data_IF_907739179333
#
_entry.id   IF_907739179333
#
_cell.length_a   1.000
_cell.length_b   1.000
_cell.length_c   1.000
_cell.angle_alpha   90.00
_cell.angle_beta   90.00
_cell.angle_gamma   90.00
#
_symmetry.space_group_name_H-M   'P 1'
#
loop_
_entity.id
_entity.type
_entity.pdbx_description
1 polymer ?
#
# COMPACT_ATOMS: atom_id res chain seq x y z
N UNK A 1 -3.11 -22.05 -3.74
CA UNK A 1 -3.01 -21.00 -4.23
C UNK A 1 -1.78 -20.52 -3.63
N UNK A 2 -0.58 -20.00 -4.65
CA UNK A 2 0.22 -19.22 -4.61
C UNK A 2 -0.37 -17.60 -4.15
N UNK A 3 0.59 -17.14 -3.31
CA UNK A 3 0.46 -16.06 -3.00
C UNK A 3 1.29 -14.77 -3.50
N UNK A 4 0.89 -13.96 -3.98
CA UNK A 4 2.02 -13.28 -4.97
C UNK A 4 2.69 -11.99 -4.00
N UNK A 5 2.87 -12.86 -2.47
CA UNK A 5 3.78 -11.93 -1.62
C UNK A 5 5.42 -11.89 -1.69
N UNK A 6 5.96 -11.15 -2.12
CA UNK A 6 7.76 -11.33 -1.77
C UNK A 6 8.03 -10.39 -1.14
N UNK A 7 9.04 -10.51 -0.50
CA UNK A 7 10.17 -9.88 0.40
C UNK A 7 10.87 -8.97 -0.40
N UNK A 8 11.09 -7.53 -0.14
CA UNK A 8 12.19 -6.66 -1.06
C UNK A 8 13.32 -6.80 -0.47
N UNK A 9 13.71 -6.60 -1.48
CA UNK A 9 15.36 -6.90 -1.44
C UNK A 9 16.62 -5.71 -0.89
N UNK A 10 16.72 -5.59 0.14
CA UNK A 10 18.08 -4.38 0.69
C UNK A 10 18.71 -3.76 -0.28
N UNK A 11 18.87 -4.23 -1.26
CA UNK A 11 20.04 -3.62 -2.68
C UNK A 11 19.50 -2.33 -2.70
N UNK A 12 20.20 -0.80 -2.94
CA UNK A 12 19.91 -0.01 -3.42
C UNK A 12 20.22 0.19 -4.60
N UNK A 13 20.25 0.70 -5.82
CA UNK A 13 20.88 0.63 -7.18
C UNK A 13 20.01 1.73 -7.72
N UNK A 14 21.39 3.07 -8.37
CA UNK A 14 20.82 4.07 -8.97
C UNK A 14 20.08 5.18 -7.99
N UNK A 15 20.00 6.34 -8.57
CA UNK A 15 19.52 7.42 -7.88
C UNK A 15 18.98 8.12 -9.54
N UNK A 16 17.95 8.89 -9.07
CA UNK A 16 16.94 9.47 -10.28
C UNK A 16 16.51 11.01 -9.36
N UNK A 17 17.11 11.77 -10.29
CA UNK A 17 16.92 13.71 -10.24
C UNK A 17 15.48 13.75 -9.83
N UNK A 18 15.67 14.26 -8.74
CA UNK A 18 14.22 14.50 -7.88
C UNK A 18 13.91 16.27 -8.03
N UNK A 19 13.01 16.70 -8.88
CA UNK A 19 13.25 18.48 -9.02
C UNK A 19 12.45 19.03 -8.01
N UNK A 20 12.63 19.96 -7.47
CA UNK A 20 11.48 20.50 -6.57
C UNK A 20 10.49 21.22 -6.65
N UNK A 21 10.17 21.15 -8.25
CA UNK A 21 8.65 22.14 -8.44
C UNK A 21 7.92 21.25 -8.41
N UNK A 22 6.31 21.52 -9.00
CA UNK A 22 5.78 20.81 -8.73
C UNK A 22 5.19 20.51 -10.42
N UNK A 23 4.68 19.79 -11.21
CA UNK A 23 4.37 19.80 -12.57
C UNK A 23 2.46 19.41 -12.10
N UNK A 24 1.43 20.74 -12.99
CA UNK A 24 0.21 20.29 -12.81
C UNK A 24 -0.43 19.23 -13.83
N UNK A 25 -1.54 18.61 -13.98
CA UNK A 25 -1.69 17.86 -14.63
C UNK A 25 -2.14 18.65 -16.24
N UNK A 26 -2.04 20.02 -15.98
CA UNK A 26 -2.65 20.50 -17.07
C UNK A 26 -1.50 21.05 -17.78
N UNK A 27 -1.54 22.52 -18.25
CA UNK A 27 -0.73 23.31 -18.18
C UNK A 27 0.44 23.26 -17.25
N UNK A 28 1.86 23.22 -17.56
CA UNK A 28 3.00 22.66 -17.13
C UNK A 28 3.86 24.53 -17.03
N UNK A 29 4.17 25.03 -15.91
CA UNK A 29 5.16 26.15 -16.20
C UNK A 29 6.29 25.32 -16.16
N UNK A 30 7.65 26.58 -16.98
CA UNK A 30 8.84 26.53 -17.18
C UNK A 30 9.57 25.81 -15.64
N UNK A 31 10.26 24.93 -15.45
CA UNK A 31 11.06 24.47 -14.07
C UNK A 31 12.40 24.06 -14.73
N UNK A 32 13.26 24.76 -13.47
CA UNK A 32 14.51 25.13 -14.08
C UNK A 32 15.26 23.51 -13.13
N UNK A 33 16.19 23.28 -14.66
CA UNK A 33 17.04 21.91 -14.44
C UNK A 33 17.60 21.74 -13.46
N UNK A 34 17.92 22.70 -12.64
CA UNK A 34 19.50 23.30 -11.75
C UNK A 34 18.22 22.70 -10.11
N UNK A 35 16.83 23.13 -10.54
CA UNK A 35 16.64 22.79 -8.77
C UNK A 35 15.50 21.66 -8.51
N UNK A 36 16.71 20.71 -8.21
CA UNK A 36 16.77 19.44 -8.05
C UNK A 36 17.80 18.96 -6.92
N UNK A 37 17.33 17.39 -6.70
CA UNK A 37 18.19 16.82 -5.59
C UNK A 37 18.35 15.08 -6.61
N UNK A 38 19.47 14.37 -5.80
CA UNK A 38 19.46 13.18 -6.31
C UNK A 38 18.58 12.16 -5.63
N UNK A 39 18.02 11.71 -6.16
CA UNK A 39 16.71 10.51 -4.91
C UNK A 39 17.34 9.12 -4.94
N UNK A 40 17.73 8.44 -4.22
CA UNK A 40 17.58 7.09 -4.01
C UNK A 40 16.05 6.76 -4.12
N UNK A 41 15.40 6.33 -4.95
CA UNK A 41 14.19 5.97 -5.11
C UNK A 41 13.90 4.86 -4.32
N UNK A 42 14.61 3.73 -4.22
CA UNK A 42 14.44 2.67 -3.26
C UNK A 42 14.00 3.38 -1.75
N UNK A 43 14.99 3.77 -1.07
CA UNK A 43 14.89 4.04 0.26
C UNK A 43 14.08 5.51 0.42
N UNK A 44 13.70 6.25 -0.93
CA UNK A 44 12.50 6.68 -0.51
C UNK A 44 11.01 6.29 -0.24
N UNK A 45 10.96 5.04 -1.09
CA UNK A 45 9.82 4.60 -1.22
C UNK A 45 9.48 3.41 0.04
N UNK A 46 10.64 3.02 0.31
CA UNK A 46 10.64 1.40 0.91
C UNK A 46 11.80 2.20 2.21
N UNK A 47 11.70 2.91 3.19
CA UNK A 47 12.53 3.42 4.44
C UNK A 47 12.83 2.10 4.93
N UNK A 48 12.49 1.05 5.19
CA UNK A 48 12.29 0.09 6.44
C UNK A 48 12.21 -0.87 5.57
N UNK A 49 13.74 -1.43 4.64
CA UNK A 49 13.49 -2.55 4.14
C UNK A 49 13.57 -4.14 4.80
N UNK A 50 13.97 -4.23 5.65
CA UNK A 50 13.94 -5.57 6.22
C UNK A 50 12.32 -6.09 6.75
N UNK A 51 11.25 -5.53 7.23
CA UNK A 51 10.32 -5.22 7.19
C UNK A 51 9.21 -5.12 6.59
N UNK A 52 9.64 -5.22 5.20
CA UNK A 52 8.84 -4.52 3.71
C UNK A 52 8.54 -5.61 3.02
N UNK A 53 7.49 -6.12 1.96
CA UNK A 53 7.18 -6.76 1.34
C UNK A 53 6.60 -6.36 0.53
N UNK A 54 6.65 -7.17 -0.79
CA UNK A 54 5.19 -6.36 -1.81
C UNK A 54 4.40 -7.88 -2.26
N UNK A 55 3.24 -6.92 -2.62
CA UNK A 55 2.29 -7.82 -3.12
C UNK A 55 1.51 -7.33 -4.51
N UNK A 56 0.65 -8.48 -5.20
CA UNK A 56 0.24 -7.93 -6.64
C UNK A 56 -1.37 -7.61 -5.72
N UNK A 57 -2.13 -6.55 -6.50
CA UNK A 57 -3.18 -6.72 -5.96
C UNK A 57 -3.97 -7.10 -7.27
N UNK A 58 -5.40 -7.70 -6.57
CA UNK A 58 -6.20 -8.41 -7.71
C UNK A 58 -7.64 -7.64 -6.76
N UNK A 59 -8.71 -7.98 -8.08
CA UNK A 59 -9.91 -7.67 -7.90
C UNK A 59 -10.64 -6.06 -7.58
N UNK A 60 -11.32 -5.28 -7.53
CA UNK A 60 -11.59 -4.50 -7.80
C UNK A 60 -12.13 -3.69 -6.24
N UNK A 61 -11.97 -4.21 -5.06
CA UNK A 61 -12.65 -3.82 -4.14
C UNK A 61 -11.79 -2.24 -3.40
N UNK A 62 -10.85 -2.07 -3.58
CA UNK A 62 -10.18 -1.07 -2.93
C UNK A 62 -10.11 -0.26 -4.30
N UNK A 63 -10.95 0.21 -5.22
CA UNK A 63 -10.28 1.14 -6.26
C UNK A 63 -11.03 2.45 -6.39
N UNK A 64 -11.84 2.56 -4.93
CA UNK A 64 -12.23 4.80 -4.25
C UNK A 64 -11.02 4.76 -4.25
N UNK A 65 -9.67 3.91 -3.32
CA UNK A 65 -8.83 4.32 -2.80
C UNK A 65 -7.85 4.14 -3.80
N UNK A 66 -7.90 4.08 -4.86
CA UNK A 66 -6.53 3.91 -6.11
C UNK A 66 -6.50 3.07 -6.12
N UNK A 67 -6.78 1.92 -5.54
CA UNK A 67 -6.13 0.18 -5.87
C UNK A 67 -6.67 -0.37 -6.51
N UNK A 68 -5.93 -0.73 -8.13
CA UNK A 68 -6.42 -1.40 -8.84
C UNK A 68 -5.60 -2.60 -9.36
N UNK A 69 -6.49 -3.40 -9.79
CA UNK A 69 -6.19 -4.54 -10.04
C UNK A 69 -4.56 -5.16 -10.80
N UNK A 70 -3.24 -5.49 -10.58
CA UNK A 70 -2.03 -5.43 -11.04
C UNK A 70 -1.49 -4.77 -10.02
N UNK A 71 -1.61 -3.35 -9.50
CA UNK A 71 -0.62 -2.91 -8.64
C UNK A 71 0.22 -3.84 -7.86
N UNK A 72 1.31 -2.71 -7.96
CA UNK A 72 2.39 -3.63 -6.68
C UNK A 72 1.78 -2.51 -5.34
N UNK A 73 2.08 -3.14 -4.22
CA UNK A 73 1.44 -2.50 -2.97
C UNK A 73 2.93 -2.83 -2.02
N UNK A 74 3.95 -1.97 -1.47
CA UNK A 74 4.51 -2.23 -0.74
C UNK A 74 3.94 -2.22 0.21
N UNK A 75 4.33 -3.23 1.35
CA UNK A 75 3.60 -2.75 2.77
C UNK A 75 4.57 -2.96 3.86
N UNK A 76 4.59 -2.61 5.11
CA UNK A 76 5.37 -2.52 5.98
C UNK A 76 4.96 -3.43 7.37
N UNK A 77 5.51 -4.53 7.53
CA UNK A 77 5.34 -5.24 8.58
C UNK A 77 5.55 -4.78 10.12
N UNK A 78 6.78 -3.95 9.92
CA UNK A 78 6.88 -3.65 11.16
C UNK A 78 6.03 -2.25 11.76
N UNK A 79 5.59 -1.49 10.78
CA UNK A 79 4.66 -0.71 11.03
C UNK A 79 3.23 -0.81 12.28
N UNK A 80 3.32 0.31 13.20
CA UNK A 80 1.97 0.11 14.12
C UNK A 80 1.02 0.42 13.43
N UNK A 81 -0.17 -0.20 13.38
CA UNK A 81 -1.32 -0.55 12.43
C UNK A 81 -2.55 0.47 13.20
N UNK A 82 -3.04 1.56 12.81
CA UNK A 82 -3.91 2.65 12.75
C UNK A 82 -5.37 2.50 12.17
N UNK A 83 -6.26 3.26 13.08
CA UNK A 83 -7.71 3.06 12.40
C UNK A 83 -7.53 3.82 11.09
N UNK A 84 -8.00 3.67 9.95
CA UNK A 84 -7.71 4.39 8.99
C UNK A 84 -6.76 3.70 7.72
N UNK A 85 -5.67 2.90 8.37
CA UNK A 85 -4.89 2.51 7.83
C UNK A 85 -5.30 1.44 6.41
N UNK A 86 -4.49 1.86 5.23
CA UNK A 86 -5.09 0.46 4.31
C UNK A 86 -4.05 -0.84 5.20
N UNK A 87 -4.59 -2.04 4.70
CA UNK A 87 -3.84 -3.20 5.61
C UNK A 87 -3.62 -4.41 4.27
N UNK A 88 -2.87 -4.93 4.32
CA UNK A 88 -2.83 -6.63 3.46
C UNK A 88 -2.83 -7.60 4.94
N UNK A 89 -4.20 -8.13 5.10
CA UNK A 89 -4.38 -9.24 5.77
C UNK A 89 -4.69 -11.02 5.29
N UNK A 90 -4.80 -11.10 6.40
CA UNK A 90 -4.93 -13.02 5.88
C UNK A 90 -6.41 -13.34 6.78
N UNK A 91 -7.37 -13.46 5.90
CA UNK A 91 -8.48 -13.41 6.59
C UNK A 91 -9.22 -15.07 6.16
N UNK A 92 -9.37 -15.97 7.03
CA UNK A 92 -9.89 -17.42 6.41
C UNK A 92 -9.29 -17.97 5.48
N UNK A 93 -7.95 -17.94 5.38
CA UNK A 93 -7.24 -18.61 4.15
C UNK A 93 -6.91 -17.53 2.90
N UNK A 94 -7.66 -16.66 3.07
CA UNK A 94 -7.24 -15.78 2.05
C UNK A 94 -6.42 -14.37 2.24
N UNK A 95 -5.57 -14.04 1.10
CA UNK A 95 -4.84 -12.35 1.22
C UNK A 95 -6.13 -11.30 0.80
N UNK A 96 -6.73 -10.24 1.78
CA UNK A 96 -7.29 -9.43 1.71
C UNK A 96 -6.38 -7.77 1.89
N UNK A 97 -6.69 -7.02 0.66
CA UNK A 97 -6.63 -5.68 1.21
C UNK A 97 -7.81 -4.80 1.30
N UNK A 98 -7.62 -4.20 2.41
CA UNK A 98 -8.75 -3.30 3.01
C UNK A 98 -8.49 -2.24 3.75
N UNK A 99 -9.22 -1.47 3.94
CA UNK A 99 -9.15 -0.59 4.66
C UNK A 99 -9.74 -0.82 6.49
N UNK A 100 -8.65 -1.24 7.37
CA UNK A 100 -8.90 -1.55 8.85
C UNK A 100 -9.60 -0.06 9.68
N UNK A 101 -10.73 -0.26 10.27
CA UNK A 101 -10.95 0.45 11.37
C UNK A 101 -11.29 -0.43 12.12
N UNK A 102 -11.64 0.20 13.50
CA UNK A 102 -11.84 -0.20 15.18
C UNK A 102 -13.45 0.20 15.25
N UNK A 103 -13.80 -0.47 15.18
CA UNK A 103 -15.38 -0.34 16.29
C UNK A 103 -15.17 0.17 17.75
N UNK A 104 -16.05 0.81 18.61
CA UNK A 104 -16.53 1.28 19.62
C UNK A 104 -15.69 0.05 20.62
N UNK A 105 -16.44 -0.84 20.13
CA UNK A 105 -15.92 -2.31 21.37
C UNK A 105 -14.96 -2.66 21.02
N UNK A 106 -14.26 -2.54 20.04
CA UNK A 106 -12.56 -2.64 19.59
C UNK A 106 -12.23 -4.17 18.73
N UNK A 107 -13.89 -4.09 18.06
CA UNK A 107 -13.71 -5.16 17.01
C UNK A 107 -13.08 -4.41 16.05
N UNK A 108 -12.01 -5.42 14.99
CA UNK A 108 -11.81 -5.11 13.91
C UNK A 108 -13.08 -4.89 13.32
N UNK A 109 -13.03 -4.11 11.58
CA UNK A 109 -13.84 -3.77 10.77
C UNK A 109 -12.51 -3.42 9.26
N UNK A 110 -13.03 -4.79 8.62
CA UNK A 110 -12.46 -4.47 7.12
C UNK A 110 -12.87 -3.61 5.91
N UNK A 111 -12.92 -2.67 5.76
CA UNK A 111 -13.67 -2.16 4.91
C UNK A 111 -13.36 -1.76 3.46
N UNK A 112 -13.79 -2.29 2.63
CA UNK A 112 -14.11 -2.11 1.11
C UNK A 112 -14.13 -1.00 0.69
N UNK A 113 -13.34 -0.14 -0.43
CA UNK A 113 -13.29 1.28 -1.09
C UNK A 113 -14.45 0.79 -2.17
N UNK A 114 -15.39 0.41 -2.68
CA UNK A 114 -16.38 0.51 -3.46
C UNK A 114 -17.60 -0.18 -3.12
N UNK A 115 -18.49 0.85 -3.01
CA UNK A 115 -19.74 -0.01 -2.87
C UNK A 115 -20.52 -1.12 -3.35
N UNK A 116 -19.90 -1.82 -4.06
CA UNK A 116 -20.58 -2.76 -4.57
C UNK A 116 -20.33 -4.13 -3.48
N UNK A 117 -19.37 -3.77 -2.39
CA UNK A 117 -18.63 -4.79 -1.37
C UNK A 117 -19.48 -4.51 0.37
N UNK A 118 -19.83 -5.22 0.68
CA UNK A 118 -19.59 -4.65 2.62
C UNK A 118 -18.99 -5.18 2.92
N UNK A 119 -18.53 -3.69 4.04
CA UNK A 119 -17.79 -4.40 5.08
C UNK A 119 -17.75 -5.93 6.12
N UNK A 120 -16.46 -6.22 6.18
CA UNK A 120 -16.15 -7.51 7.01
C UNK A 120 -15.88 -6.97 8.75
N UNK A 121 -17.09 -7.35 9.50
CA UNK A 121 -16.35 -7.47 10.73
C UNK A 121 -15.89 -8.52 11.07
N UNK A 122 -14.78 -8.65 12.11
CA UNK A 122 -14.01 -9.93 12.03
C UNK A 122 -14.34 -10.34 13.69
N UNK A 123 -14.91 -11.23 13.36
CA UNK A 123 -15.54 -12.05 14.61
C UNK A 123 -15.05 -12.93 15.57
N UNK A 124 -14.66 -13.66 16.46
CA UNK A 124 -14.37 -14.70 17.72
C UNK A 124 -13.43 -15.66 16.75
N UNK A 125 -14.60 -16.38 15.88
CA UNK A 125 -14.33 -17.66 14.79
C UNK A 125 -13.55 -17.02 13.82
N UNK A 126 -13.06 -15.88 13.38
CA UNK A 126 -12.70 -15.62 12.06
C UNK A 126 -10.97 -15.91 12.21
N UNK A 127 -10.08 -17.00 11.51
CA UNK A 127 -8.87 -16.37 11.46
C UNK A 127 -8.47 -15.46 11.00
N UNK A 128 -7.71 -14.37 11.33
CA UNK A 128 -7.14 -13.13 10.81
C UNK A 128 -5.69 -12.56 11.58
N UNK A 129 -5.07 -12.37 10.35
CA UNK A 129 -3.68 -11.79 10.90
C UNK A 129 -3.40 -10.77 9.78
N UNK A 130 -3.28 -9.61 10.30
CA UNK A 130 -2.76 -8.32 9.73
C UNK A 130 -1.27 -8.13 9.43
N UNK A 131 -1.03 -8.69 8.09
CA UNK A 131 0.61 -8.56 7.34
C UNK A 131 1.37 -7.34 7.41
N UNK A 132 0.98 -6.38 7.14
CA UNK A 132 1.86 -4.87 7.35
C UNK A 132 0.55 -3.97 6.80
N UNK A 133 0.93 -2.80 6.89
CA UNK A 133 -0.07 -1.47 6.40
C UNK A 133 0.66 -1.41 5.05
N UNK A 134 0.02 -1.19 4.09
CA UNK A 134 -0.25 -0.33 2.53
C UNK A 134 0.87 0.79 2.95
N UNK A 135 1.99 0.99 2.35
CA UNK A 135 2.76 2.50 2.22
C UNK A 135 2.69 3.10 1.01
N UNK A 136 2.87 2.24 0.17
CA UNK A 136 3.01 2.69 -1.25
C UNK A 136 1.71 1.87 -2.28
N UNK A 137 1.63 2.40 -3.58
CA UNK A 137 1.32 1.91 -4.36
C UNK A 137 2.07 1.98 -6.12
N UNK A 138 2.43 1.42 -6.36
CA UNK A 138 3.17 1.54 -7.80
C UNK A 138 2.11 0.78 -8.84
N UNK A 139 2.14 1.71 -9.95
CA UNK A 139 2.18 1.16 -11.09
C UNK A 139 2.60 1.56 -12.25
N UNK A 140 3.00 0.59 -13.90
CA UNK A 140 3.56 1.03 -14.71
C UNK A 140 2.03 1.23 -15.53
N UNK A 141 2.47 2.37 -16.07
CA UNK A 141 1.53 2.81 -17.23
C UNK A 141 1.54 2.00 -18.26
#
# INVERSE_FOLDING_TARGET
MEHSMQKIASTSQGTIRLFFGAAPCGYAPNVSEDEGTDLNFTSYWIPNPKDSYSVIATGDSMEGARIFAGDMLVIDAGREVRSGDVVVAWLNGDLTVKRLQYAQDGRIILVPENPKYAPISVGEHDDMRILGVVTSVHRKL
#
